data_IF_790373445287
#
_entry.id   IF_790373445287
#
_cell.length_a   1.000
_cell.length_b   1.000
_cell.length_c   1.000
_cell.angle_alpha   90.00
_cell.angle_beta   90.00
_cell.angle_gamma   90.00
#
_symmetry.space_group_name_H-M   'P 1'
#
loop_
_entity.id
_entity.type
_entity.pdbx_description
1 polymer ?
#
# COMPACT_ATOMS: atom_id res chain seq x y z
N UNK A 1 12.49 -15.31 33.63
CA UNK A 1 10.81 -14.73 34.36
C UNK A 1 10.29 -13.64 33.73
N UNK A 2 9.58 -13.88 32.21
CA UNK A 2 8.52 -13.75 31.70
C UNK A 2 7.82 -14.72 31.09
N UNK A 3 6.98 -15.37 31.32
CA UNK A 3 5.48 -16.22 30.76
C UNK A 3 4.64 -14.84 30.01
N UNK A 4 4.05 -15.17 29.22
CA UNK A 4 3.36 -16.16 28.56
C UNK A 4 3.39 -16.43 27.21
N UNK A 5 2.73 -17.12 27.08
CA UNK A 5 2.50 -18.07 25.59
C UNK A 5 1.37 -18.19 25.35
N UNK A 6 0.83 -17.57 23.74
CA UNK A 6 -0.38 -17.76 23.03
C UNK A 6 -1.55 -17.20 23.67
N UNK A 7 -1.95 -16.16 22.73
CA UNK A 7 -3.18 -16.25 21.99
C UNK A 7 -3.51 -16.25 20.25
N UNK A 8 -3.04 -17.45 19.90
CA UNK A 8 -3.16 -17.45 18.50
C UNK A 8 -4.71 -17.62 17.96
N UNK A 9 -4.95 -16.66 17.73
CA UNK A 9 -6.15 -17.03 16.98
C UNK A 9 -5.60 -17.17 15.42
N UNK A 10 -6.07 -18.00 15.25
CA UNK A 10 -6.03 -19.01 13.82
C UNK A 10 -7.35 -18.98 13.72
N UNK A 11 -7.65 -18.02 12.89
CA UNK A 11 -9.27 -18.03 12.07
C UNK A 11 -8.86 -19.20 11.00
N UNK A 12 -8.06 -20.77 11.48
CA UNK A 12 -8.55 -20.94 10.10
C UNK A 12 -10.40 -21.71 9.88
N UNK A 13 -10.44 -20.59 9.21
CA UNK A 13 -11.74 -20.82 8.41
C UNK A 13 -12.66 -21.98 7.98
N UNK A 14 -13.29 -22.09 8.79
CA UNK A 14 -13.88 -23.48 8.44
C UNK A 14 -13.89 -23.48 6.74
N UNK A 15 -13.14 -25.43 6.28
CA UNK A 15 -13.70 -25.69 5.30
C UNK A 15 -15.06 -25.76 4.75
N UNK A 16 -15.35 -25.08 3.53
CA UNK A 16 -17.57 -25.63 3.12
C UNK A 16 -18.10 -24.56 3.28
N UNK A 17 -18.15 -23.61 2.07
CA UNK A 17 -18.87 -23.70 1.14
C UNK A 17 -18.82 -23.47 -0.62
N UNK A 18 -19.00 -24.07 -1.35
CA UNK A 18 -18.05 -24.07 -2.99
C UNK A 18 -18.81 -23.37 -3.05
N UNK A 19 -19.25 -22.04 -3.31
CA UNK A 19 -19.91 -21.19 -4.10
C UNK A 19 -19.88 -19.92 -4.45
N UNK A 20 -19.48 -19.18 -3.21
CA UNK A 20 -19.00 -17.94 -3.12
C UNK A 20 -17.26 -17.11 -3.18
N UNK A 21 -17.13 -17.71 -4.24
CA UNK A 21 -15.30 -17.61 -4.57
C UNK A 21 -15.72 -16.12 -5.82
N UNK A 22 -16.33 -15.57 -6.23
CA UNK A 22 -16.44 -14.53 -6.65
C UNK A 22 -16.04 -13.02 -6.81
N UNK A 23 -16.68 -12.70 -5.23
CA UNK A 23 -16.54 -11.69 -4.73
C UNK A 23 -15.25 -10.54 -3.80
N UNK A 24 -14.56 -11.61 -3.37
CA UNK A 24 -13.57 -11.85 -2.87
C UNK A 24 -12.18 -11.41 -2.83
N UNK A 25 -11.85 -12.17 -3.88
CA UNK A 25 -10.86 -11.99 -4.73
C UNK A 25 -10.69 -11.30 -5.10
N UNK A 26 -11.77 -10.15 -5.31
CA UNK A 26 -11.50 -8.50 -6.07
C UNK A 26 -10.88 -7.64 -5.36
N UNK A 27 -10.86 -7.02 -4.09
CA UNK A 27 -10.14 -6.56 -3.16
C UNK A 27 -9.52 -6.94 -2.80
N UNK A 28 -8.33 -8.18 -2.87
CA UNK A 28 -7.31 -8.10 -2.51
C UNK A 28 -5.94 -8.40 -3.23
N UNK A 29 -6.35 -7.96 -4.55
CA UNK A 29 -5.73 -8.05 -5.78
C UNK A 29 -4.96 -6.56 -6.27
N UNK A 30 -5.65 -5.33 -5.31
CA UNK A 30 -5.03 -4.46 -5.72
C UNK A 30 -3.85 -3.83 -5.58
N UNK A 31 -3.50 -4.57 -4.31
CA UNK A 31 -2.13 -4.24 -3.46
C UNK A 31 -0.98 -5.59 -3.90
N UNK A 32 -1.02 -6.55 -4.95
CA UNK A 32 -0.57 -7.79 -5.33
C UNK A 32 -0.45 -7.98 -6.82
N UNK A 33 0.42 -7.05 -7.46
CA UNK A 33 0.59 -7.51 -8.99
C UNK A 33 1.58 -8.49 -9.65
N UNK A 34 1.11 -9.43 -9.76
CA UNK A 34 1.90 -10.34 -10.79
C UNK A 34 2.07 -9.57 -11.63
N UNK A 35 3.00 -9.19 -12.64
CA UNK A 35 3.03 -8.67 -13.80
C UNK A 35 3.07 -9.80 -14.40
N UNK A 36 2.58 -10.16 -15.70
CA UNK A 36 3.11 -11.20 -16.82
C UNK A 36 2.79 -9.65 -18.17
N UNK A 37 4.54 -9.47 -18.08
CA UNK A 37 4.25 -8.90 -19.37
C UNK A 37 4.31 -9.44 -20.61
N UNK A 38 3.37 -8.71 -22.04
CA UNK A 38 3.34 -8.79 -22.79
C UNK A 38 2.63 -8.31 -24.09
N UNK A 39 2.83 -7.45 -24.63
CA UNK A 39 2.79 -6.61 -26.08
C UNK A 39 2.12 -5.55 -25.92
N UNK A 40 2.79 -4.43 -26.90
CA UNK A 40 2.11 -3.10 -27.99
C UNK A 40 2.61 -2.01 -27.00
N UNK A 41 3.74 -0.95 -27.19
CA UNK A 41 3.43 0.40 -27.13
C UNK A 41 2.47 1.04 -27.75
N UNK A 42 1.90 2.04 -27.21
CA UNK A 42 2.13 3.60 -27.24
C UNK A 42 1.70 4.27 -25.84
N UNK A 43 0.99 3.50 -24.72
CA UNK A 43 0.54 4.07 -23.59
C UNK A 43 0.32 3.11 -22.31
N UNK A 44 1.16 1.90 -22.57
CA UNK A 44 1.80 1.18 -21.38
C UNK A 44 2.18 1.33 -20.54
N UNK A 45 3.35 2.26 -20.96
CA UNK A 45 4.30 2.94 -19.36
C UNK A 45 3.41 3.95 -18.79
N UNK A 46 2.31 4.19 -19.49
CA UNK A 46 1.59 5.50 -18.94
C UNK A 46 0.77 4.83 -17.73
N UNK A 47 0.31 3.82 -17.92
CA UNK A 47 -0.93 2.67 -17.26
C UNK A 47 0.19 2.12 -15.96
N UNK A 48 1.01 1.86 -16.12
CA UNK A 48 2.09 1.30 -15.61
C UNK A 48 2.61 2.14 -14.42
N UNK A 49 2.81 3.27 -14.53
CA UNK A 49 2.90 4.30 -13.82
C UNK A 49 2.21 4.84 -13.16
N UNK A 50 0.65 4.93 -13.33
CA UNK A 50 -0.43 5.17 -12.43
C UNK A 50 -0.71 3.95 -11.39
N UNK A 51 -0.25 2.71 -11.76
CA UNK A 51 -0.56 1.31 -10.13
C UNK A 51 0.38 1.22 -10.16
N UNK A 52 1.98 1.43 -10.51
CA UNK A 52 3.03 0.80 -9.77
C UNK A 52 3.20 1.75 -8.16
N UNK A 53 3.19 0.89 -7.18
CA UNK A 53 4.20 1.37 -6.46
C UNK A 53 5.51 2.38 -6.24
N UNK A 54 5.27 3.22 -5.82
CA UNK A 54 6.59 3.86 -5.69
C UNK A 54 7.39 4.22 -4.15
N UNK A 55 7.88 4.49 -3.80
CA UNK A 55 8.36 4.75 -2.39
C UNK A 55 8.46 6.72 -2.68
N UNK A 56 7.51 6.62 -1.35
CA UNK A 56 7.57 8.61 -1.65
C UNK A 56 6.44 8.93 -2.59
N UNK A 57 5.74 8.47 -3.05
CA UNK A 57 4.93 8.91 -3.66
C UNK A 57 3.67 8.52 -3.22
N UNK A 58 3.42 9.26 -2.34
CA UNK A 58 1.94 9.53 -1.54
C UNK A 58 0.12 9.17 -2.15
N UNK A 59 0.46 10.59 -2.88
CA UNK A 59 -0.48 11.25 -3.61
C UNK A 59 -0.52 10.37 -4.82
N UNK A 60 0.11 9.43 -5.14
CA UNK A 60 0.19 8.32 -6.49
C UNK A 60 -0.21 9.20 -7.96
N UNK A 61 0.80 10.13 -8.27
CA UNK A 61 0.81 10.98 -9.35
C UNK A 61 1.94 10.60 -10.42
N UNK A 62 2.55 9.40 -9.83
CA UNK A 62 3.71 9.24 -10.45
C UNK A 62 4.84 9.99 -10.23
N UNK A 63 5.10 11.01 -9.66
CA UNK A 63 6.39 11.52 -9.25
C UNK A 63 6.13 11.56 -8.05
N UNK A 64 7.42 12.18 -7.38
CA UNK A 64 8.12 12.23 -5.76
C UNK A 64 8.64 13.72 -5.49
N UNK A 65 7.78 14.46 -5.10
CA UNK A 65 7.69 15.97 -4.65
C UNK A 65 7.07 16.38 -3.49
N UNK A 66 7.34 17.63 -3.10
CA UNK A 66 6.72 18.26 -2.07
C UNK A 66 5.72 17.98 -1.77
N UNK A 67 4.75 17.70 -2.62
CA UNK A 67 2.82 17.42 -2.67
C UNK A 67 2.89 15.96 -2.18
N UNK A 68 3.99 15.29 -2.03
CA UNK A 68 3.66 13.87 -1.12
C UNK A 68 4.13 14.02 0.13
N UNK A 69 4.93 14.82 0.48
CA UNK A 69 5.08 15.20 1.84
C UNK A 69 3.84 15.81 2.55
N UNK A 70 3.20 16.63 2.42
CA UNK A 70 2.10 17.01 2.52
C UNK A 70 0.86 16.46 2.60
N UNK A 71 0.94 15.55 1.74
CA UNK A 71 0.07 13.90 2.31
C UNK A 71 0.56 13.54 3.68
N UNK A 72 1.23 13.39 3.83
CA UNK A 72 2.17 12.20 5.51
C UNK A 72 1.90 13.51 6.41
N UNK A 73 1.88 14.80 6.13
CA UNK A 73 1.43 15.94 7.13
C UNK A 73 0.25 15.90 7.19
N UNK A 74 -0.62 16.03 6.27
CA UNK A 74 -2.01 15.87 6.12
C UNK A 74 -2.83 14.81 6.89
N UNK A 75 -2.10 13.50 6.90
CA UNK A 75 -2.51 12.47 7.44
C UNK A 75 -2.50 12.27 9.22
N UNK A 76 -1.51 12.40 9.33
CA UNK A 76 -0.73 12.44 10.69
C UNK A 76 -1.31 13.77 11.67
N UNK A 77 -1.63 15.13 10.98
CA UNK A 77 -2.40 16.02 11.97
C UNK A 77 -3.50 16.30 11.33
N UNK A 78 -4.13 16.16 10.23
CA UNK A 78 -5.32 16.80 10.05
C UNK A 78 -6.49 15.35 10.01
N UNK A 79 -6.02 14.43 10.21
CA UNK A 79 -6.67 13.27 10.10
C UNK A 79 -6.72 13.02 8.52
N UNK A 80 -6.66 13.53 7.70
CA UNK A 80 -7.18 13.23 6.06
C UNK A 80 -7.49 12.18 5.56
N UNK A 81 -7.77 11.98 4.50
CA UNK A 81 -7.81 10.62 3.63
C UNK A 81 -7.02 9.60 3.81
N UNK A 82 -6.63 8.09 4.55
CA UNK A 82 -6.11 7.16 4.60
C UNK A 82 -4.62 7.16 3.08
N UNK A 83 -3.75 7.04 3.55
CA UNK A 83 -2.50 7.13 2.71
C UNK A 83 -2.57 5.83 1.80
N UNK A 84 -3.05 5.87 0.62
CA UNK A 84 -3.59 5.05 -0.30
C UNK A 84 -2.21 3.63 -0.60
N UNK A 85 -0.85 4.27 0.42
CA UNK A 85 -0.27 3.10 0.37
C UNK A 85 0.60 3.27 1.29
N UNK A 86 0.70 2.17 2.79
CA UNK A 86 1.00 2.44 3.44
C UNK A 86 2.72 2.53 3.13
N UNK A 87 3.38 1.62 2.46
CA UNK A 87 5.08 1.38 1.96
C UNK A 87 5.33 2.67 1.17
N UNK A 88 4.48 3.72 0.45
CA UNK A 88 5.27 4.56 -0.22
C UNK A 88 4.83 5.83 1.13
N UNK A 89 4.04 5.76 1.90
CA UNK A 89 4.03 6.56 2.77
C UNK A 89 5.47 6.27 4.11
N UNK A 90 5.62 5.34 4.08
CA UNK A 90 7.26 4.90 5.06
C UNK A 90 8.22 5.36 4.15
N UNK A 91 8.41 6.33 3.50
CA UNK A 91 9.76 6.71 2.86
C UNK A 91 11.29 6.46 3.24
N UNK A 92 11.60 6.40 4.34
CA UNK A 92 12.47 6.32 5.15
C UNK A 92 12.93 4.55 4.94
N UNK A 93 11.30 3.31 5.24
CA UNK A 93 12.00 1.93 5.32
C UNK A 93 12.29 2.01 6.66
N UNK A 94 11.80 2.46 7.90
CA UNK A 94 11.92 1.73 9.04
C UNK A 94 10.86 1.58 9.51
N UNK A 95 9.85 1.23 9.12
CA UNK A 95 8.57 0.24 9.28
C UNK A 95 7.47 1.13 10.04
N UNK A 96 7.54 2.76 10.17
CA UNK A 96 6.92 3.44 10.95
C UNK A 96 6.28 4.13 10.09
N UNK A 97 5.16 5.16 10.01
CA UNK A 97 4.77 6.18 9.02
C UNK A 97 4.70 7.44 9.96
N UNK A 98 6.14 8.34 9.77
CA UNK A 98 6.29 9.15 11.22
C UNK A 98 6.41 10.55 10.61
N UNK A 99 6.85 11.65 11.25
CA UNK A 99 7.62 12.79 10.52
C UNK A 99 8.62 12.87 10.11
N UNK A 100 9.62 12.32 10.32
CA UNK A 100 10.87 11.35 9.46
C UNK A 100 10.41 11.19 8.02
N UNK A 101 9.27 10.48 7.45
CA UNK A 101 9.04 9.94 6.29
C UNK A 101 8.75 11.25 5.21
N UNK A 102 8.05 12.43 5.94
CA UNK A 102 7.87 13.56 5.18
C UNK A 102 8.96 14.72 5.20
N UNK A 103 9.73 14.12 6.17
CA UNK A 103 11.17 14.71 5.69
C UNK A 103 12.24 14.02 5.10
N UNK A 104 12.12 13.20 4.93
CA UNK A 104 13.37 11.99 3.64
C UNK A 104 12.56 12.42 2.49
N UNK A 105 11.82 12.77 1.65
CA UNK A 105 11.26 13.21 0.61
C UNK A 105 11.49 14.75 0.46
N UNK A 106 11.85 15.60 1.55
CA UNK A 106 12.21 16.98 0.99
C UNK A 106 13.73 17.07 0.47
#
# INVERSE_FOLDING_TARGET
MIDQPAIVKRNRAPARNLVLWGATLLVALLCRQEGTAQDGADNADQYFRLVQFRRGDVNIDGSVDVSDALGIFNWLFLGGAGTPCENAADSNKDVSIDLTDGVHIL
#
